data_IF_104914778526
#
_entry.id   IF_104914778526
#
_cell.length_a   1.000
_cell.length_b   1.000
_cell.length_c   1.000
_cell.angle_alpha   90.00
_cell.angle_beta   90.00
_cell.angle_gamma   90.00
#
_symmetry.space_group_name_H-M   'P 1'
#
loop_
_entity.id
_entity.type
_entity.pdbx_description
1 polymer ?
#
# COMPACT_ATOMS: atom_id res chain seq x y z
N UNK A 1 8.09 14.94 18.17
CA UNK A 1 8.09 15.18 17.10
C UNK A 1 8.65 16.16 16.05
N UNK A 2 10.17 15.89 15.42
CA UNK A 2 10.97 16.03 14.83
C UNK A 2 10.12 17.80 13.96
N UNK A 3 11.02 18.72 13.37
CA UNK A 3 10.55 19.75 12.73
C UNK A 3 10.13 19.25 11.52
N UNK A 4 10.92 18.29 10.76
CA UNK A 4 10.85 17.33 9.70
C UNK A 4 9.48 17.00 9.27
N UNK A 5 9.05 16.16 10.36
CA UNK A 5 7.80 15.52 10.37
C UNK A 5 6.56 16.40 10.37
N UNK A 6 6.72 17.43 12.07
CA UNK A 6 5.93 18.50 11.78
C UNK A 6 5.56 19.06 10.75
N UNK A 7 6.62 19.85 9.91
CA UNK A 7 6.45 21.04 8.68
C UNK A 7 6.36 20.36 7.19
N UNK A 8 6.26 18.97 7.20
CA UNK A 8 6.62 18.21 5.98
C UNK A 8 4.78 17.99 5.80
N UNK A 9 3.89 18.86 5.40
CA UNK A 9 2.46 18.56 5.01
C UNK A 9 1.89 19.31 3.88
N UNK A 10 3.23 20.13 3.35
CA UNK A 10 2.80 21.37 2.01
C UNK A 10 2.19 19.81 1.15
N UNK A 11 2.76 18.97 0.49
CA UNK A 11 2.79 18.21 -0.33
C UNK A 11 1.02 17.72 -0.53
N UNK A 12 0.80 17.75 0.68
CA UNK A 12 -1.10 17.58 0.69
C UNK A 12 -1.87 18.31 0.11
N UNK A 13 -1.46 19.83 -0.15
CA UNK A 13 -1.78 20.73 -0.72
C UNK A 13 -1.81 20.62 -2.49
N UNK A 14 -0.53 20.09 -2.53
CA UNK A 14 0.15 20.04 -4.20
C UNK A 14 -0.98 20.19 -5.59
N UNK A 15 -0.77 21.42 -5.81
CA UNK A 15 -1.07 21.32 -7.17
C UNK A 15 -1.35 20.13 -7.85
N UNK A 16 0.15 19.30 -8.03
CA UNK A 16 0.43 18.13 -8.96
C UNK A 16 -0.31 17.37 -8.25
N UNK A 17 -1.36 17.15 -7.50
CA UNK A 17 -1.79 15.97 -6.92
C UNK A 17 -2.72 15.03 -8.07
N UNK A 18 -2.24 13.87 -8.16
CA UNK A 18 -3.53 12.79 -8.70
C UNK A 18 -4.71 12.62 -8.31
N UNK A 19 -5.54 13.25 -8.99
CA UNK A 19 -6.86 13.67 -8.60
C UNK A 19 -8.02 12.83 -9.51
N UNK A 20 -7.57 12.07 -10.24
CA UNK A 20 -8.48 11.81 -11.44
C UNK A 20 -7.77 10.13 -12.11
N UNK A 21 -8.40 8.88 -12.34
CA UNK A 21 -7.82 8.16 -12.83
C UNK A 21 -7.51 7.98 -14.28
N UNK A 22 -6.06 7.57 -14.22
CA UNK A 22 -4.90 8.00 -15.45
C UNK A 22 -5.11 6.02 -16.10
N UNK A 23 -5.99 5.23 -17.32
CA UNK A 23 -5.91 4.53 -17.71
C UNK A 23 -7.16 3.72 -19.08
N UNK A 24 -7.47 2.75 -19.15
CA UNK A 24 -8.51 2.78 -20.37
C UNK A 24 -9.83 2.96 -19.80
N UNK A 25 -9.76 3.03 -18.22
CA UNK A 25 -11.08 3.14 -17.89
C UNK A 25 -11.27 3.65 -17.15
N UNK A 26 -11.59 5.18 -16.68
CA UNK A 26 -11.76 6.59 -16.26
C UNK A 26 -12.87 6.76 -14.97
N UNK A 27 -13.97 5.95 -15.05
CA UNK A 27 -14.94 5.25 -13.68
C UNK A 27 -14.52 4.85 -12.96
N UNK A 28 -14.36 4.69 -11.56
CA UNK A 28 -13.84 3.91 -10.45
C UNK A 28 -14.41 2.36 -10.96
N UNK A 29 -15.54 2.49 -10.91
CA UNK A 29 -16.52 0.84 -11.20
C UNK A 29 -15.65 0.12 -12.58
N UNK A 30 -15.50 0.91 -13.41
CA UNK A 30 -15.39 0.11 -14.40
C UNK A 30 -14.13 -0.12 -14.42
N UNK A 31 -13.01 0.69 -14.25
CA UNK A 31 -11.66 1.07 -14.38
C UNK A 31 -11.23 -0.56 -12.81
N UNK A 32 -12.03 -0.70 -11.60
CA UNK A 32 -11.47 -1.72 -10.74
C UNK A 32 -12.13 -2.97 -11.44
N UNK A 33 -13.16 -3.15 -11.90
CA UNK A 33 -13.83 -4.18 -12.76
C UNK A 33 -12.83 -4.85 -13.70
N UNK A 34 -12.14 -3.79 -14.64
CA UNK A 34 -10.96 -4.28 -15.40
C UNK A 34 -10.16 -4.60 -15.13
N UNK A 35 -9.54 -3.97 -13.62
CA UNK A 35 -8.18 -4.88 -13.12
C UNK A 35 -8.49 -5.29 -12.56
N UNK A 36 -9.50 -6.24 -12.12
CA UNK A 36 -9.92 -7.30 -11.05
C UNK A 36 -9.98 -8.91 -12.49
N UNK A 37 -10.59 -8.69 -13.64
CA UNK A 37 -10.62 -9.29 -14.77
C UNK A 37 -9.20 -9.65 -15.50
N UNK A 38 -8.30 -8.36 -15.43
CA UNK A 38 -7.00 -8.75 -15.62
C UNK A 38 -5.95 -9.64 -14.20
N UNK A 39 -6.90 -8.86 -13.41
CA UNK A 39 -6.04 -10.05 -12.12
C UNK A 39 -6.39 -11.77 -12.18
N UNK A 40 -7.52 -12.05 -12.67
CA UNK A 40 -8.30 -13.34 -12.70
C UNK A 40 -7.75 -14.15 -13.52
N UNK A 41 -7.69 -13.37 -14.73
CA UNK A 41 -6.94 -14.22 -16.03
C UNK A 41 -5.63 -14.42 -15.89
N UNK A 42 -4.64 -13.75 -14.96
CA UNK A 42 -2.99 -13.65 -14.73
C UNK A 42 -3.06 -14.87 -14.19
N UNK A 43 -2.46 -15.57 -14.82
CA UNK A 43 -1.14 -16.77 -14.07
C UNK A 43 -0.66 -16.54 -12.95
N UNK A 44 -0.94 -17.93 -11.78
CA UNK A 44 -0.21 -17.97 -10.87
C UNK A 44 1.13 -17.37 -10.70
N UNK A 45 1.90 -16.95 -9.99
CA UNK A 45 3.20 -16.40 -9.62
C UNK A 45 3.87 -15.17 -10.68
N UNK A 46 2.53 -14.97 -11.69
CA UNK A 46 3.28 -14.10 -12.84
C UNK A 46 2.82 -12.60 -12.30
N UNK A 47 2.30 -11.92 -11.35
CA UNK A 47 1.59 -10.99 -10.85
C UNK A 47 2.81 -10.77 -9.53
N UNK A 48 3.44 -9.41 -9.55
CA UNK A 48 4.12 -9.01 -8.18
C UNK A 48 3.74 -7.93 -7.86
N UNK A 49 3.93 -7.14 -6.89
CA UNK A 49 3.14 -6.40 -5.64
C UNK A 49 4.61 -6.19 -4.86
N UNK A 50 4.84 -4.54 -4.85
CA UNK A 50 5.71 -3.36 -4.35
C UNK A 50 4.41 -2.21 -3.76
N UNK A 51 4.34 -2.22 -2.49
CA UNK A 51 3.46 -1.57 -1.41
C UNK A 51 4.25 -0.70 0.22
N UNK A 52 4.32 0.31 -0.16
CA UNK A 52 4.87 1.45 0.61
C UNK A 52 4.53 0.91 2.07
N UNK A 53 5.69 0.77 2.86
CA UNK A 53 5.23 1.37 4.64
C UNK A 53 4.96 2.42 4.92
N UNK A 54 3.94 3.43 3.95
CA UNK A 54 3.15 4.45 3.98
C UNK A 54 1.70 3.65 4.07
N UNK A 55 1.41 2.67 3.69
CA UNK A 55 -0.12 2.75 3.63
C UNK A 55 -0.60 2.30 5.24
N UNK A 56 -1.45 1.90 5.01
CA UNK A 56 -2.52 1.82 6.96
C UNK A 56 -2.41 -0.07 6.75
N UNK A 57 -2.20 -0.22 7.72
CA UNK A 57 -2.41 -2.01 8.06
C UNK A 57 -3.41 -2.19 7.62
N UNK A 58 -4.89 -1.82 7.11
CA UNK A 58 -5.57 -2.18 6.62
C UNK A 58 -5.61 -2.31 5.06
N UNK A 59 -4.69 -1.46 4.52
CA UNK A 59 -4.41 -1.49 3.30
C UNK A 59 -3.50 -2.46 2.95
N UNK A 60 -2.32 -2.96 3.85
CA UNK A 60 -1.72 -3.91 3.54
C UNK A 60 -2.39 -4.95 3.60
N UNK A 61 -3.30 -5.26 4.70
CA UNK A 61 -3.67 -6.86 5.34
C UNK A 61 -4.55 -6.86 3.56
N UNK A 62 -5.10 -5.94 2.73
CA UNK A 62 -5.92 -5.98 1.97
C UNK A 62 -4.78 -6.52 0.91
N UNK A 63 -4.27 -5.79 0.84
CA UNK A 63 -2.81 -6.51 -0.38
C UNK A 63 -2.37 -7.51 -0.29
N UNK A 64 -1.92 -8.31 0.85
CA UNK A 64 -1.68 -9.19 1.23
C UNK A 64 -3.08 -10.44 1.11
N UNK A 65 -3.76 -10.23 1.53
CA UNK A 65 -4.98 -10.85 0.60
C UNK A 65 -5.13 -11.12 -1.02
N UNK A 66 -5.13 -10.08 -1.50
CA UNK A 66 -4.87 -10.48 -3.00
C UNK A 66 -3.79 -10.68 -3.66
N UNK A 67 -2.33 -10.83 -2.95
CA UNK A 67 -0.97 -11.22 -3.15
C UNK A 67 -1.21 -12.96 -3.62
N UNK A 68 -1.54 -13.23 -1.92
CA UNK A 68 -2.00 -15.08 -1.67
C UNK A 68 -2.89 -15.39 -2.40
N UNK A 69 -4.09 -14.80 -3.10
CA UNK A 69 -4.64 -14.98 -4.34
C UNK A 69 -4.11 -15.33 -5.60
N UNK A 70 -3.50 -14.42 -5.71
CA UNK A 70 -2.64 -14.47 -7.11
C UNK A 70 -1.28 -15.10 -7.33
N UNK A 71 -0.96 -15.72 -5.42
CA UNK A 71 0.59 -16.66 -5.30
C UNK A 71 1.55 -15.03 -5.55
N UNK A 72 1.23 -13.82 -5.47
CA UNK A 72 1.98 -12.67 -6.10
C UNK A 72 3.73 -12.63 -4.93
N UNK A 73 4.75 -12.09 -5.93
CA UNK A 73 6.24 -12.11 -5.12
C UNK A 73 6.15 -10.72 -4.26
N UNK A 74 5.99 -10.05 -3.24
CA UNK A 74 5.74 -9.29 -2.33
C UNK A 74 6.66 -8.46 -2.36
N UNK A 75 7.07 -7.32 -1.73
CA UNK A 75 7.54 -6.48 -1.07
C UNK A 75 7.39 -4.95 -0.64
N UNK A 76 8.13 -4.24 0.51
CA UNK A 76 7.86 -3.14 0.55
C UNK A 76 9.29 -2.50 0.43
N UNK A 77 9.57 -1.12 0.06
CA UNK A 77 10.78 -0.14 0.10
C UNK A 77 11.33 0.40 1.03
N UNK A 78 12.50 -0.10 1.92
CA UNK A 78 13.29 0.19 2.90
C UNK A 78 13.78 2.00 2.87
N UNK A 79 13.36 2.67 3.47
CA UNK A 79 14.17 3.59 3.82
C UNK A 79 14.98 4.53 5.16
N UNK A 80 15.83 4.36 4.66
CA UNK A 80 16.92 4.23 6.08
C UNK A 80 17.74 6.04 5.90
N UNK A 81 17.70 6.13 6.64
CA UNK A 81 18.76 7.54 7.30
C UNK A 81 19.32 7.44 8.55
N UNK A 82 19.95 8.95 8.83
CA UNK A 82 20.33 9.05 10.44
C UNK A 82 19.26 9.03 11.17
N UNK A 83 19.91 8.81 12.14
CA UNK A 83 18.60 8.34 13.31
C UNK A 83 19.24 9.49 14.33
N UNK A 84 18.83 9.62 15.93
CA UNK A 84 19.23 10.45 17.14
C UNK A 84 18.78 9.13 18.39
N UNK A 85 18.97 9.69 19.37
CA UNK A 85 18.61 9.15 20.20
C UNK A 85 17.39 9.31 21.28
N UNK A 86 16.96 10.09 20.53
CA UNK A 86 15.77 11.24 21.02
C UNK A 86 14.61 10.70 20.53
N UNK A 87 14.40 11.77 19.09
CA UNK A 87 13.24 11.81 17.90
C UNK A 87 13.50 11.09 16.92
N UNK A 88 14.56 11.23 16.31
CA UNK A 88 14.95 10.70 15.19
C UNK A 88 14.60 8.98 14.58
N UNK A 89 14.37 8.57 14.45
CA UNK A 89 14.42 6.82 13.56
C UNK A 89 15.03 6.77 12.45
N UNK A 90 15.89 6.19 13.08
CA UNK A 90 16.76 5.55 11.29
C UNK A 90 16.07 5.11 10.48
N UNK A 91 14.86 4.42 10.06
CA UNK A 91 13.78 4.15 10.32
C UNK A 91 13.09 5.46 9.61
N UNK A 92 12.81 5.66 8.16
CA UNK A 92 11.69 6.77 7.60
C UNK A 92 10.21 6.00 7.40
N UNK A 93 10.31 5.22 7.42
CA UNK A 93 8.31 4.31 7.36
C UNK A 93 8.14 4.46 8.49
N UNK A 94 6.51 5.23 8.38
CA UNK A 94 5.55 5.46 9.63
C UNK A 94 5.29 3.91 9.59
N UNK A 95 5.54 2.79 9.00
CA UNK A 95 4.38 1.04 9.09
C UNK A 95 5.39 0.40 8.80
N UNK A 96 6.49 0.23 9.02
CA UNK A 96 7.44 -1.01 8.72
C UNK A 96 7.06 -2.04 9.46
N UNK A 97 6.49 -2.05 10.56
CA UNK A 97 6.07 -2.93 11.77
C UNK A 97 5.31 -3.81 11.32
N UNK A 98 3.74 -2.64 10.71
CA UNK A 98 2.87 -3.30 10.11
C UNK A 98 3.19 -3.97 8.71
N UNK A 99 3.99 -3.65 8.08
CA UNK A 99 4.07 -4.22 6.66
C UNK A 99 4.59 -5.80 6.85
N UNK A 100 5.67 -5.99 7.97
CA UNK A 100 6.44 -6.72 8.15
C UNK A 100 5.02 -8.27 9.03
N UNK A 101 4.43 -7.82 9.75
CA UNK A 101 3.66 -8.15 10.67
C UNK A 101 2.58 -8.98 9.51
N UNK A 102 1.83 -8.16 9.26
CA UNK A 102 0.98 -8.01 7.64
C UNK A 102 1.74 -9.44 6.82
N UNK A 103 3.13 -8.94 6.66
CA UNK A 103 3.68 -10.41 5.94
C UNK A 103 3.81 -9.62 4.17
N UNK A 104 3.11 -8.53 4.37
CA UNK A 104 3.53 -7.80 3.00
C UNK A 104 5.21 -7.55 2.61
N UNK A 105 5.94 -7.28 3.55
CA UNK A 105 7.37 -6.78 3.34
C UNK A 105 8.05 -8.24 3.91
N UNK A 106 9.10 -8.71 3.76
CA UNK A 106 9.89 -9.81 3.97
C UNK A 106 10.42 -9.20 5.52
N UNK A 107 11.19 -10.45 6.47
CA UNK A 107 11.98 -9.87 7.44
C UNK A 107 12.61 -8.90 7.07
N UNK A 108 13.73 -9.24 6.24
CA UNK A 108 14.81 -8.10 5.79
C UNK A 108 13.43 -7.26 4.64
N UNK A 109 13.30 -6.05 4.54
CA UNK A 109 12.36 -5.03 3.45
C UNK A 109 13.32 -4.72 2.74
N UNK A 110 12.32 -5.28 1.13
CA UNK A 110 13.63 -5.11 -0.06
C UNK A 110 14.18 -6.40 -0.54
N UNK A 111 14.33 -6.99 0.32
CA UNK A 111 15.39 -8.49 -0.42
C UNK A 111 14.24 -9.33 -1.19
N UNK A 112 13.12 -8.81 -1.81
CA UNK A 112 12.72 -9.30 -2.57
C UNK A 112 12.62 -8.52 -4.06
N UNK A 113 12.76 -7.01 -3.90
CA UNK A 113 13.08 -6.14 -4.92
C UNK A 113 13.73 -6.78 -6.08
N UNK A 114 14.83 -7.21 -5.88
CA UNK A 114 16.16 -7.63 -6.94
C UNK A 114 14.93 -8.64 -7.77
N UNK A 115 14.66 -9.84 -7.12
CA UNK A 115 14.08 -11.50 -7.44
C UNK A 115 12.43 -10.99 -8.28
N UNK A 116 11.85 -9.22 -7.98
CA UNK A 116 10.88 -8.63 -8.62
C UNK A 116 11.67 -7.61 -10.18
N UNK A 117 12.64 -7.59 -9.86
CA UNK A 117 13.66 -6.99 -11.21
C UNK A 117 13.85 -8.08 -12.16
N UNK A 118 14.43 -9.58 -11.93
CA UNK A 118 14.78 -10.46 -12.39
C UNK A 118 13.30 -11.09 -13.18
N UNK A 119 12.42 -11.27 -12.23
CA UNK A 119 10.83 -11.67 -12.71
C UNK A 119 10.21 -11.32 -13.89
N UNK A 120 10.81 -9.58 -13.78
CA UNK A 120 10.40 -9.12 -14.99
C UNK A 120 11.21 -8.75 -15.90
N UNK A 121 12.74 -8.65 -15.67
CA UNK A 121 13.41 -8.77 -16.70
C UNK A 121 13.37 -10.16 -17.67
N UNK A 122 12.83 -11.62 -17.13
CA UNK A 122 12.82 -12.80 -17.84
C UNK A 122 11.40 -12.80 -18.39
N UNK A 123 10.52 -12.05 -18.14
CA UNK A 123 8.90 -12.37 -18.50
C UNK A 123 8.42 -13.14 -17.37
N UNK A 124 8.87 -13.86 -16.20
CA UNK A 124 8.28 -14.84 -15.62
C UNK A 124 6.91 -13.61 -14.84
N UNK A 125 7.04 -12.29 -14.09
CA UNK A 125 6.50 -11.12 -13.72
C UNK A 125 6.06 -10.71 -15.19
N UNK A 126 4.57 -10.41 -15.01
CA UNK A 126 4.08 -9.61 -16.15
C UNK A 126 2.87 -8.16 -15.83
N UNK A 127 2.91 -8.68 -14.52
CA UNK A 127 2.02 -7.82 -13.82
C UNK A 127 2.47 -7.52 -12.52
N UNK A 128 2.62 -5.82 -12.75
CA UNK A 128 3.24 -5.16 -11.43
C UNK A 128 2.26 -4.16 -10.65
N UNK A 129 1.95 -4.21 -9.41
CA UNK A 129 0.91 -3.29 -8.74
C UNK A 129 1.98 -2.80 -7.24
N UNK A 130 1.96 -0.92 -7.58
CA UNK A 130 2.55 -0.42 -7.21
C UNK A 130 1.63 0.58 -6.26
N UNK A 131 2.07 0.46 -4.81
CA UNK A 131 1.19 1.45 -3.88
C UNK A 131 2.08 2.40 -3.12
N UNK A 132 2.07 3.62 -3.45
CA UNK A 132 2.76 4.71 -2.74
C UNK A 132 4.39 4.39 -3.00
N UNK A 133 4.81 4.16 -4.31
CA UNK A 133 6.39 4.17 -4.59
C UNK A 133 6.98 4.49 -5.92
N UNK A 134 7.43 4.84 -5.92
CA UNK A 134 8.40 5.45 -7.50
C UNK A 134 9.81 4.31 -7.24
N UNK A 135 9.09 3.05 -8.07
CA UNK A 135 9.91 1.56 -7.94
C UNK A 135 11.56 2.21 -8.85
N UNK A 136 10.89 3.24 -10.00
CA UNK A 136 12.52 3.29 -10.59
C UNK A 136 13.54 3.78 -9.38
N UNK A 137 13.72 4.24 -8.36
CA UNK A 137 14.50 4.51 -7.71
C UNK A 137 14.93 3.21 -6.68
N UNK A 138 14.20 2.26 -7.19
CA UNK A 138 14.41 1.12 -5.99
C UNK A 138 15.39 0.05 -6.82
N UNK A 139 15.76 -0.31 -8.31
CA UNK A 139 16.17 -1.38 -9.09
C UNK A 139 15.31 -1.62 -9.71
N UNK A 140 14.27 -0.96 -10.29
CA UNK A 140 12.98 -1.78 -11.19
C UNK A 140 13.34 -0.68 -11.90
N UNK A 141 13.75 -0.79 -13.13
CA UNK A 141 14.29 0.75 -14.29
C UNK A 141 13.01 1.27 -15.00
N UNK A 142 12.68 2.14 -15.78
CA UNK A 142 11.68 2.44 -16.52
C UNK A 142 11.41 1.29 -17.81
N UNK A 143 12.50 1.13 -18.49
CA UNK A 143 12.78 -0.02 -19.43
C UNK A 143 12.37 -0.99 -18.88
N UNK A 144 12.35 -1.84 -17.94
CA UNK A 144 12.02 -2.98 -17.06
C UNK A 144 10.09 -2.72 -16.76
N UNK A 145 9.87 -1.37 -16.53
CA UNK A 145 8.55 -1.56 -16.30
C UNK A 145 7.70 -1.62 -18.05
N UNK A 146 8.51 -0.93 -19.25
CA UNK A 146 8.14 -0.95 -20.00
C UNK A 146 7.88 -2.80 -20.73
N UNK A 147 8.49 -4.23 -20.11
CA UNK A 147 8.11 -5.03 -20.33
C UNK A 147 7.33 -5.58 -19.83
N UNK A 148 6.37 -4.95 -18.75
CA UNK A 148 5.21 -5.63 -18.25
C UNK A 148 3.95 -5.53 -19.26
N UNK A 149 3.18 -6.74 -19.40
CA UNK A 149 1.75 -6.73 -20.11
C UNK A 149 0.90 -5.45 -19.13
N UNK A 150 1.18 -5.42 -17.57
CA UNK A 150 0.19 -4.53 -16.60
C UNK A 150 0.76 -3.62 -15.29
N UNK A 151 0.62 -2.52 -16.07
CA UNK A 151 1.16 -1.79 -14.59
C UNK A 151 -0.14 -0.89 -14.01
N UNK A 152 -0.24 -1.15 -12.63
CA UNK A 152 -1.25 -0.66 -11.81
C UNK A 152 -0.50 -0.27 -10.52
N UNK A 153 -0.31 1.59 -10.41
CA UNK A 153 -0.39 1.91 -9.58
C UNK A 153 -1.31 2.85 -8.50
N UNK A 154 -1.52 2.51 -7.20
CA UNK A 154 -2.10 3.49 -6.40
C UNK A 154 -0.58 4.61 -6.26
N UNK A 155 -0.84 6.20 -6.56
CA UNK A 155 -0.34 6.78 -5.62
C UNK A 155 -0.43 8.46 -5.24
N UNK A 156 -0.22 9.39 -4.74
CA UNK A 156 -1.00 10.66 -4.56
C UNK A 156 -0.31 11.80 -5.70
N UNK A 157 1.26 11.34 -6.08
CA UNK A 157 2.10 12.51 -6.89
C UNK A 157 2.31 11.82 -7.66
N UNK A 158 2.78 12.26 -9.09
CA UNK A 158 3.15 11.82 -10.07
C UNK A 158 4.94 11.12 -9.79
N UNK A 159 4.87 10.82 -10.34
CA UNK A 159 6.33 9.96 -10.37
C UNK A 159 6.63 8.79 -11.74
N UNK A 160 7.68 9.02 -11.90
CA UNK A 160 7.82 7.78 -13.36
C UNK A 160 7.54 6.30 -12.94
N UNK A 161 7.37 6.34 -11.64
CA UNK A 161 6.35 4.92 -12.20
C UNK A 161 4.96 5.16 -12.65
N UNK A 162 4.14 5.95 -12.37
CA UNK A 162 2.95 6.78 -12.48
C UNK A 162 2.83 7.25 -13.94
N UNK A 163 4.03 7.50 -14.68
CA UNK A 163 4.42 7.68 -16.04
C UNK A 163 4.12 6.53 -16.99
N UNK A 164 5.04 5.52 -16.27
CA UNK A 164 4.82 4.26 -16.92
C UNK A 164 3.55 3.47 -16.91
N UNK A 165 2.59 3.68 -16.08
CA UNK A 165 1.52 3.12 -15.49
C UNK A 165 0.74 2.47 -16.62
N UNK A 166 -0.25 1.55 -16.77
CA UNK A 166 -1.05 1.43 -17.48
C UNK A 166 -2.56 2.08 -16.75
N UNK A 167 -2.58 1.76 -15.36
CA UNK A 167 -3.67 1.92 -14.69
C UNK A 167 -2.49 2.93 -13.31
N UNK A 168 -3.10 4.54 -13.23
CA UNK A 168 -3.43 5.10 -12.19
C UNK A 168 -4.40 5.54 -11.42
N UNK A 169 -4.00 5.17 -9.74
CA UNK A 169 -5.42 5.19 -9.53
C UNK A 169 -5.37 6.12 -8.28
N UNK A 170 -5.60 7.61 -8.22
CA UNK A 170 -5.68 8.07 -6.97
C UNK A 170 -5.58 8.15 -5.30
N UNK A 171 -4.82 8.39 -4.84
CA UNK A 171 -4.87 7.83 -3.51
C UNK A 171 -5.36 8.95 -2.54
N UNK A 172 -5.34 8.54 -1.48
CA UNK A 172 -5.32 9.72 -0.08
C UNK A 172 -3.72 9.54 0.83
N UNK A 173 -4.06 11.29 0.86
CA UNK A 173 -2.89 11.35 2.33
C UNK A 173 -3.30 10.93 3.33
N UNK A 174 -2.15 10.66 4.13
CA UNK A 174 -3.08 10.51 5.60
C UNK A 174 -4.35 11.29 5.95
N UNK A 175 -3.96 12.64 5.75
CA UNK A 175 -5.42 13.30 6.78
C UNK A 175 -6.41 13.24 5.76
N UNK A 176 -6.49 12.28 4.88
CA UNK A 176 -8.09 12.30 3.71
C UNK A 176 -8.14 11.14 3.66
N UNK A 177 -7.71 10.31 5.30
CA UNK A 177 -8.01 9.20 5.18
C UNK A 177 -8.28 8.48 6.38
N UNK A 178 -8.64 7.09 7.36
CA UNK A 178 -8.70 6.60 8.11
C UNK A 178 -7.45 5.31 7.95
N UNK A 179 -7.28 4.85 9.23
CA UNK A 179 -6.32 3.76 9.34
C UNK A 179 -5.75 4.01 10.69
N UNK A 180 -4.68 2.90 10.49
CA UNK A 180 -3.77 1.98 11.38
C UNK A 180 -2.43 1.92 11.14
N UNK A 181 -1.12 2.30 12.34
CA UNK A 181 -0.02 1.76 12.09
C UNK A 181 0.71 1.61 13.26
N UNK A 182 1.81 0.25 13.13
CA UNK A 182 2.59 -0.06 14.16
C UNK A 182 3.64 0.78 13.89
N UNK A 183 4.01 1.43 14.83
CA UNK A 183 4.84 2.24 15.58
C UNK A 183 6.22 1.34 15.30
N UNK A 184 7.42 1.98 15.73
CA UNK A 184 9.11 1.35 15.97
C UNK A 184 9.48 0.74 17.66
N UNK A 185 8.07 0.93 18.27
CA UNK A 185 8.10 0.27 19.38
C UNK A 185 6.85 -0.83 19.87
N UNK A 186 6.07 -1.02 18.40
CA UNK A 186 5.33 -1.83 18.44
C UNK A 186 3.71 -1.83 18.93
N UNK A 187 3.67 -0.71 18.86
CA UNK A 187 2.39 0.66 19.28
C UNK A 187 1.63 0.46 17.92
N UNK A 188 0.17 0.18 17.81
CA UNK A 188 -0.82 0.44 17.04
C UNK A 188 -1.73 1.36 17.85
N UNK A 189 -1.74 2.45 16.33
CA UNK A 189 -2.87 3.36 16.30
C UNK A 189 -3.50 3.91 15.38
N UNK A 190 -4.55 4.73 15.39
CA UNK A 190 -5.39 4.50 14.83
C UNK A 190 -5.25 6.40 14.45
N UNK A 191 -5.80 6.78 13.22
CA UNK A 191 -5.93 8.21 13.16
C UNK A 191 -7.29 8.38 12.15
N UNK A 192 -7.75 9.54 11.74
CA UNK A 192 -8.93 9.84 11.58
C UNK A 192 -8.95 10.82 10.84
N UNK A 193 -10.05 10.58 9.71
CA UNK A 193 -9.89 11.84 8.25
C UNK A 193 -10.12 12.86 8.93
N UNK A 194 -9.46 13.87 8.65
CA UNK A 194 -9.62 15.53 8.50
C UNK A 194 -9.76 16.51 7.52
N UNK A 195 -9.75 15.69 6.34
CA UNK A 195 -9.92 16.84 5.20
C UNK A 195 -10.55 15.57 4.06
N UNK A 196 -11.33 16.29 3.45
CA UNK A 196 -11.90 15.27 1.84
C UNK A 196 -10.79 14.92 1.13
N UNK A 197 -11.24 13.88 0.34
CA UNK A 197 -10.03 13.46 -0.51
C UNK A 197 -10.02 14.47 -1.40
N UNK A 198 -9.31 14.73 -2.42
CA UNK A 198 -8.84 15.82 -3.77
C UNK A 198 -9.89 15.19 -4.97
N UNK A 199 -10.67 15.91 -5.59
CA UNK A 199 -11.23 15.57 -6.95
C UNK A 199 -11.78 14.25 -6.78
N UNK A 200 -11.42 13.30 -7.72
CA UNK A 200 -11.61 12.10 -7.32
C UNK A 200 -10.82 10.85 -7.08
N UNK A 201 -9.59 10.83 -5.75
CA UNK A 201 -8.84 10.27 -5.03
C UNK A 201 -9.84 9.61 -3.94
N UNK A 202 -9.99 8.29 -4.05
CA UNK A 202 -10.10 7.20 -2.57
C UNK A 202 -9.19 6.91 -1.66
N UNK A 203 -9.68 6.99 -0.36
CA UNK A 203 -8.77 6.03 0.65
C UNK A 203 -8.52 4.67 0.30
N UNK A 204 -7.46 4.29 -0.02
CA UNK A 204 -7.32 2.77 -0.52
C UNK A 204 -7.91 1.74 -0.35
N UNK A 205 -7.78 1.66 1.25
CA UNK A 205 -8.77 0.47 1.63
C UNK A 205 -10.24 0.26 0.98
N UNK A 206 -10.75 1.83 0.70
CA UNK A 206 -11.74 1.48 -0.15
C UNK A 206 -12.20 0.72 -1.37
N UNK A 207 -11.64 1.14 -2.46
CA UNK A 207 -11.11 0.63 -3.45
C UNK A 207 -10.54 -0.99 -3.51
N UNK A 208 -9.71 -1.16 -2.42
CA UNK A 208 -8.62 -2.51 -2.20
C UNK A 208 -10.06 -3.37 -1.66
N UNK A 209 -10.78 -2.79 -1.15
CA UNK A 209 -11.55 -3.86 -0.82
C UNK A 209 -12.64 -4.52 -1.87
N UNK A 210 -13.22 -3.18 -2.51
CA UNK A 210 -13.66 -3.95 -3.69
C UNK A 210 -13.38 -5.12 -4.67
N UNK A 211 -11.83 -4.09 -4.74
CA UNK A 211 -11.05 -5.29 -5.72
C UNK A 211 -10.59 -6.73 -5.36
N UNK A 212 -10.13 -6.77 -3.99
CA UNK A 212 -10.33 -7.80 -3.15
C UNK A 212 -11.91 -8.86 -3.13
N UNK A 213 -12.48 -7.93 -3.31
CA UNK A 213 -14.16 -8.90 -3.28
C UNK A 213 -14.08 -9.44 -4.38
N UNK A 214 -13.84 -8.78 -5.93
CA UNK A 214 -13.78 -9.00 -7.31
C UNK A 214 -13.18 -10.00 -7.62
N UNK A 215 -11.62 -10.55 -7.11
CA UNK A 215 -10.72 -10.84 -7.58
C UNK A 215 -11.26 -12.68 -6.30
N UNK A 216 -11.62 -12.25 -5.94
CA UNK A 216 -11.54 -13.84 -4.47
C UNK A 216 -12.40 -14.34 -4.21
N UNK A 217 -13.94 -13.46 -4.56
CA UNK A 217 -15.41 -13.72 -4.44
C UNK A 217 -15.25 -13.66 -2.63
N UNK A 218 -14.58 -13.16 -1.60
CA UNK A 218 -14.40 -12.55 0.11
C UNK A 218 -15.40 -11.46 0.24
N UNK A 219 -16.38 -11.68 1.11
CA UNK A 219 -17.14 -10.57 1.41
C UNK A 219 -16.41 -9.56 1.88
N UNK A 220 -16.91 -8.13 1.40
CA UNK A 220 -16.49 -7.61 1.36
C UNK A 220 -16.79 -6.63 2.69
N UNK A 221 -15.92 -5.58 3.01
CA UNK A 221 -16.06 -4.42 4.40
C UNK A 221 -16.87 -3.52 4.11
N UNK A 222 -18.07 -3.11 5.17
CA UNK A 222 -18.84 -1.76 5.09
C UNK A 222 -17.92 -1.20 6.02
N UNK A 223 -17.22 -1.25 6.60
CA UNK A 223 -16.25 -0.25 7.65
C UNK A 223 -14.97 -0.55 7.58
N UNK A 224 -14.43 0.53 8.25
CA UNK A 224 -12.33 0.49 8.66
C UNK A 224 -12.22 -0.50 9.82
N UNK A 225 -13.21 -0.53 10.55
CA UNK A 225 -13.49 -1.13 12.12
C UNK A 225 -13.51 -2.22 11.44
N UNK A 226 -14.43 -2.81 10.79
CA UNK A 226 -14.59 -4.38 10.87
C UNK A 226 -13.54 -4.55 9.85
N UNK A 227 -13.33 -3.69 8.95
CA UNK A 227 -11.46 -4.73 8.12
C UNK A 227 -10.74 -4.51 9.33
N UNK A 228 -10.24 -3.98 9.96
CA UNK A 228 -9.16 -4.13 10.99
C UNK A 228 -9.52 -5.07 12.67
N UNK A 229 -11.00 -5.13 12.83
CA UNK A 229 -11.17 -6.19 13.38
C UNK A 229 -10.92 -7.73 12.87
N UNK A 230 -11.26 -7.84 11.38
CA UNK A 230 -11.36 -8.76 10.47
C UNK A 230 -9.41 -9.19 10.61
N UNK A 231 -8.55 -8.37 10.28
CA UNK A 231 -7.40 -8.33 10.15
C UNK A 231 -7.01 -8.42 11.73
N UNK A 232 -7.51 -8.02 12.89
CA UNK A 232 -6.65 -8.56 13.63
C UNK A 232 -7.04 -9.69 14.38
N UNK A 233 -7.98 -10.38 13.37
CA UNK A 233 -8.20 -12.19 13.91
C UNK A 233 -7.42 -12.96 13.36
N UNK A 234 -7.01 -12.49 12.14
CA UNK A 234 -6.20 -13.34 10.89
C UNK A 234 -4.91 -13.33 11.23
N UNK A 235 -4.16 -11.54 11.52
CA UNK A 235 -2.85 -11.88 11.69
C UNK A 235 -2.82 -11.84 12.96
N UNK A 236 -1.55 -13.38 13.73
CA UNK A 236 -1.71 -13.28 15.02
C UNK A 236 -0.85 -12.40 15.66
N UNK A 237 0.27 -11.47 15.20
CA UNK A 237 0.51 -10.17 16.24
C UNK A 237 -0.50 -9.15 16.30
N UNK A 238 -1.99 -9.72 16.07
CA UNK A 238 -2.79 -8.50 16.30
C UNK A 238 -4.53 -8.88 16.75
N UNK A 239 -4.04 -10.14 17.18
CA UNK A 239 -4.60 -10.92 17.92
C UNK A 239 -5.55 -10.33 19.46
N UNK A 240 -6.54 -10.53 19.96
CA UNK A 240 -7.35 -9.60 21.05
C UNK A 240 -7.71 -8.32 20.94
N UNK A 241 -6.48 -7.22 19.68
CA UNK A 241 -6.57 -5.80 19.39
C UNK A 241 -8.11 -5.81 18.85
N UNK A 242 -9.06 -4.75 18.98
CA UNK A 242 -9.89 -4.16 18.76
C UNK A 242 -9.78 -2.82 17.90
N UNK A 243 -10.54 -2.48 17.04
CA UNK A 243 -10.15 -0.80 16.76
C UNK A 243 -11.03 0.05 17.92
N UNK A 244 -12.12 -0.48 18.55
CA UNK A 244 -12.40 0.32 19.81
C UNK A 244 -11.55 0.46 20.53
N UNK A 245 -10.60 -0.63 21.15
CA UNK A 245 -9.28 -0.83 22.21
C UNK A 245 -8.34 0.56 21.71
N UNK A 246 -8.39 0.76 20.36
CA UNK A 246 -6.98 1.57 20.22
C UNK A 246 -7.09 2.88 20.91
N UNK A 247 -8.51 3.15 20.88
CA UNK A 247 -8.66 4.48 21.51
C UNK A 247 -7.86 5.70 20.64
N UNK A 248 -7.54 6.78 21.53
CA UNK A 248 -6.54 7.72 21.82
C UNK A 248 -5.08 7.41 21.98
N UNK A 249 -4.67 6.55 22.35
CA UNK A 249 -3.13 6.19 23.11
C UNK A 249 -2.86 5.12 21.79
N UNK A 250 -3.59 4.20 21.81
CA UNK A 250 -3.37 2.79 20.72
C UNK A 250 -2.82 1.84 21.79
N UNK A 251 -2.53 0.26 21.22
CA UNK A 251 -2.17 -0.52 21.89
C UNK A 251 -1.11 -1.19 21.40
N UNK A 252 -0.20 -1.35 22.75
CA UNK A 252 1.04 -2.04 22.31
C UNK A 252 1.54 -3.40 22.29
N UNK A 253 1.45 -4.09 20.56
CA UNK A 253 1.60 -5.50 20.52
C UNK A 253 3.16 -5.97 20.26
N UNK A 254 3.80 -7.42 20.79
CA UNK A 254 4.67 -8.07 20.45
C UNK A 254 5.38 -7.66 18.82
N UNK A 255 6.59 -7.51 18.60
CA UNK A 255 6.99 -7.04 17.61
C UNK A 255 7.58 -8.45 17.21
#
# INVERSE_FOLDING_TARGET
MCDAGRLNYKWINSEFRLTQIKGPKTEWSLALRDIAETLRKAPLGSVAMVASARQTNEELYLLKKLATKLNALTDSVPRTGEGDKLLVNADKNPNSNGAKLIGIAPAQMGSNLPKIAEGIHSGSIKTLIVFGEDVTKCGISADLLGKLSTLIVSDILPNKTTEAAHYVLPGCAHAEKRGSFVNTKGRVQRFMQNTQPKGNARAEWEFLHELVYDVTGQNGFVSIEGLFNQMAKEVPAFQGVTWAALGDLGVTINL
#
